data_IF_516366286213
#
_entry.id   IF_516366286213
#
_cell.length_a   1.000
_cell.length_b   1.000
_cell.length_c   1.000
_cell.angle_alpha   90.00
_cell.angle_beta   90.00
_cell.angle_gamma   90.00
#
_symmetry.space_group_name_H-M   'P 1'
#
loop_
_entity.id
_entity.type
_entity.pdbx_description
1 polymer ?
#
# COMPACT_ATOMS: atom_id res chain seq x y z
N UNK A 1 -15.26 11.40 -0.23
CA UNK A 1 -15.40 11.69 -1.63
C UNK A 1 -14.31 12.64 -1.92
N UNK A 2 -13.19 12.32 -2.16
CA UNK A 2 -11.81 13.24 -2.74
C UNK A 2 -12.61 12.90 -4.40
N UNK A 3 -13.09 13.64 -4.80
CA UNK A 3 -12.81 14.40 -6.06
C UNK A 3 -11.48 15.07 -6.20
N UNK A 4 -10.26 14.91 -6.27
CA UNK A 4 -8.96 15.64 -6.95
C UNK A 4 -9.31 15.21 -8.40
N UNK A 5 -10.18 16.37 -9.11
CA UNK A 5 -9.85 16.48 -10.11
C UNK A 5 -8.52 16.86 -10.35
N UNK A 6 -7.40 15.94 -10.89
CA UNK A 6 -6.02 16.60 -10.98
C UNK A 6 -5.98 18.09 -11.38
N UNK A 7 -5.32 19.13 -10.64
CA UNK A 7 -5.10 20.54 -11.24
C UNK A 7 -4.34 20.24 -12.33
N UNK A 8 -4.41 19.10 -13.08
CA UNK A 8 -3.31 19.42 -14.18
C UNK A 8 -2.95 20.07 -15.11
N UNK A 9 -1.99 20.69 -15.53
CA UNK A 9 -1.78 21.63 -16.81
C UNK A 9 -1.67 20.79 -17.96
N UNK A 10 -3.27 21.13 -18.51
CA UNK A 10 -3.25 20.27 -19.85
C UNK A 10 -2.27 20.74 -20.97
N UNK A 11 -1.58 20.04 -21.75
CA UNK A 11 -0.90 20.59 -22.71
C UNK A 11 -1.36 19.37 -23.73
N UNK A 12 -1.11 20.21 -25.21
CA UNK A 12 -1.23 19.18 -26.24
C UNK A 12 0.25 18.48 -26.49
N UNK A 13 0.08 17.29 -27.50
CA UNK A 13 1.77 16.87 -27.78
C UNK A 13 2.01 17.81 -28.71
N UNK A 14 1.64 18.73 -29.30
CA UNK A 14 2.35 20.05 -29.79
C UNK A 14 2.67 20.76 -29.88
N UNK A 15 2.26 20.99 -28.17
CA UNK A 15 2.92 22.28 -27.17
C UNK A 15 4.45 21.73 -26.37
N UNK A 16 4.35 20.23 -26.29
CA UNK A 16 5.24 19.32 -25.43
C UNK A 16 6.20 19.51 -26.79
N UNK A 17 6.43 19.53 -28.01
CA UNK A 17 7.29 19.53 -29.15
C UNK A 17 8.07 20.55 -29.30
N UNK A 18 6.95 21.67 -29.06
CA UNK A 18 7.61 23.44 -29.60
C UNK A 18 7.83 23.95 -27.95
N UNK A 19 7.49 23.48 -26.78
CA UNK A 19 7.93 24.04 -25.59
C UNK A 19 8.24 22.73 -24.59
N UNK A 20 8.83 22.03 -25.03
CA UNK A 20 9.14 20.81 -23.92
C UNK A 20 10.47 21.19 -22.31
N UNK A 21 10.71 22.01 -22.80
CA UNK A 21 11.36 22.63 -21.48
C UNK A 21 10.14 23.61 -20.20
N UNK A 22 9.42 24.06 -21.03
CA UNK A 22 8.33 25.03 -20.03
C UNK A 22 7.87 23.27 -19.39
N UNK A 23 6.89 22.34 -20.42
CA UNK A 23 6.26 21.25 -20.11
C UNK A 23 6.85 20.29 -18.87
N UNK A 24 8.24 20.13 -18.90
CA UNK A 24 8.85 19.81 -18.14
C UNK A 24 8.96 20.75 -16.58
N UNK A 25 9.49 21.89 -17.19
CA UNK A 25 9.47 22.58 -15.57
C UNK A 25 8.30 23.00 -14.94
N UNK A 26 6.90 22.85 -15.31
CA UNK A 26 5.96 23.04 -15.09
C UNK A 26 5.60 21.51 -14.02
N UNK A 27 5.84 19.99 -15.55
CA UNK A 27 5.58 18.73 -14.22
C UNK A 27 6.61 18.69 -13.03
N UNK A 28 7.73 19.66 -12.81
CA UNK A 28 8.48 19.43 -11.80
C UNK A 28 7.87 20.14 -10.74
N UNK A 29 6.67 21.12 -10.58
CA UNK A 29 5.83 21.35 -9.50
C UNK A 29 4.75 20.92 -9.58
N UNK A 30 3.78 20.34 -10.58
CA UNK A 30 2.75 19.72 -10.67
C UNK A 30 2.56 18.95 -11.98
N UNK A 31 1.53 17.31 -11.26
CA UNK A 31 1.26 16.94 -12.44
C UNK A 31 0.73 17.54 -14.08
N UNK A 32 1.39 17.07 -15.45
CA UNK A 32 0.46 17.68 -16.03
C UNK A 32 0.32 16.72 -16.86
N UNK A 33 -0.91 16.33 -18.16
CA UNK A 33 -1.75 16.11 -18.73
C UNK A 33 -1.66 16.20 -19.96
N UNK A 34 -0.64 15.66 -21.00
CA UNK A 34 -0.55 15.64 -22.31
C UNK A 34 -1.83 14.93 -23.46
N UNK A 35 -2.02 15.39 -23.91
CA UNK A 35 -3.27 15.48 -25.07
C UNK A 35 -2.82 15.05 -26.04
N UNK A 36 -2.88 13.77 -26.96
CA UNK A 36 -2.42 13.54 -28.45
C UNK A 36 -3.63 12.42 -29.22
N UNK A 37 -4.62 13.36 -29.94
CA UNK A 37 -5.26 12.68 -30.60
C UNK A 37 -6.32 12.69 -30.27
N UNK A 38 -7.18 11.47 -29.53
CA UNK A 38 -8.05 10.90 -28.30
C UNK A 38 -7.68 10.54 -27.22
N UNK A 39 -6.08 10.20 -27.17
CA UNK A 39 -5.45 9.67 -25.97
C UNK A 39 -4.84 11.01 -24.97
N UNK A 40 -5.04 10.82 -23.73
CA UNK A 40 -4.06 11.59 -22.73
C UNK A 40 -2.99 10.73 -21.96
N UNK A 41 -1.91 11.22 -21.63
CA UNK A 41 -0.95 11.05 -20.64
C UNK A 41 -0.62 11.18 -19.67
N UNK A 42 -0.25 10.54 -18.18
CA UNK A 42 0.27 12.18 -17.25
C UNK A 42 1.11 11.90 -17.25
N UNK A 43 2.06 12.90 -17.04
CA UNK A 43 3.85 13.26 -16.61
C UNK A 43 3.51 13.57 -15.64
N UNK A 44 4.89 13.17 -14.46
CA UNK A 44 4.67 13.36 -12.97
C UNK A 44 6.00 12.88 -12.62
N UNK A 45 6.41 13.61 -11.85
CA UNK A 45 7.65 12.76 -10.83
C UNK A 45 7.87 11.90 -10.68
N UNK A 46 8.67 11.15 -11.17
CA UNK A 46 8.90 9.49 -10.68
C UNK A 46 9.15 9.37 -9.39
N UNK A 47 8.90 10.50 -7.98
CA UNK A 47 9.03 9.98 -6.80
C UNK A 47 7.35 10.40 -6.10
N UNK A 48 6.76 11.16 -6.73
CA UNK A 48 4.99 11.02 -6.71
C UNK A 48 4.55 9.73 -7.51
N UNK A 49 4.99 9.31 -8.04
CA UNK A 49 4.36 7.82 -9.12
C UNK A 49 4.90 7.02 -8.09
N UNK A 50 6.48 6.89 -7.39
CA UNK A 50 6.52 6.07 -6.99
C UNK A 50 5.65 5.39 -5.15
N UNK A 51 5.76 7.02 -4.20
CA UNK A 51 4.99 7.09 -3.63
C UNK A 51 3.56 6.68 -3.83
N UNK A 52 2.56 7.14 -4.58
CA UNK A 52 1.40 6.78 -5.24
C UNK A 52 1.13 5.10 -5.45
N UNK A 53 2.46 4.52 -5.70
CA UNK A 53 2.33 3.07 -5.86
C UNK A 53 2.67 2.60 -4.61
N UNK A 54 3.19 3.01 -3.91
CA UNK A 54 3.53 2.55 -2.50
C UNK A 54 2.18 2.61 -1.40
N UNK A 55 1.19 3.88 -1.48
CA UNK A 55 0.56 3.82 -0.77
C UNK A 55 -0.41 2.89 -1.23
N UNK A 56 -0.74 3.03 -2.69
CA UNK A 56 -1.77 1.55 -3.15
C UNK A 56 -1.31 0.22 -2.77
N UNK A 57 0.04 -0.14 -2.62
CA UNK A 57 0.58 -1.42 -2.29
C UNK A 57 -0.38 -1.61 -1.03
N UNK A 58 0.57 -0.64 -0.47
CA UNK A 58 -0.14 -0.85 1.32
C UNK A 58 -1.23 -0.85 1.51
N UNK A 59 -1.88 0.22 0.90
CA UNK A 59 -3.48 -0.08 1.67
C UNK A 59 -4.01 -0.96 1.12
N UNK A 60 -4.26 -1.72 0.05
CA UNK A 60 -4.36 -3.47 -0.34
C UNK A 60 -4.35 -4.12 0.67
N UNK A 61 -2.52 -4.10 1.29
CA UNK A 61 -2.26 -5.20 2.33
C UNK A 61 -3.06 -5.12 3.11
N UNK A 62 -2.65 -3.88 3.77
CA UNK A 62 -3.60 -3.54 4.89
C UNK A 62 -5.23 -4.10 5.00
N UNK A 63 -5.85 -3.61 4.15
CA UNK A 63 -7.16 -4.43 3.62
C UNK A 63 -7.71 -5.68 3.25
N UNK A 64 -6.56 -6.65 2.54
CA UNK A 64 -6.68 -8.05 2.61
C UNK A 64 -6.24 -8.18 4.64
N UNK A 65 -5.30 -8.05 4.65
CA UNK A 65 -4.62 -8.33 6.51
C UNK A 65 -6.02 -8.20 7.45
N UNK A 66 -7.07 -7.03 7.20
CA UNK A 66 -7.96 -6.59 8.14
C UNK A 66 -8.97 -7.91 7.90
N UNK A 67 -9.61 -8.07 6.33
CA UNK A 67 -10.03 -8.70 6.19
C UNK A 67 -10.08 -10.62 6.61
N UNK A 68 -8.80 -10.59 6.55
CA UNK A 68 -8.30 -12.07 6.86
C UNK A 68 -8.58 -12.08 8.84
N UNK A 69 -8.52 -11.28 9.24
CA UNK A 69 -8.74 -11.35 11.11
C UNK A 69 -9.81 -11.01 11.22
N UNK A 70 -10.91 -10.43 10.00
CA UNK A 70 -12.43 -10.89 10.41
C UNK A 70 -13.12 -11.65 10.11
N UNK A 71 -12.41 -12.59 9.17
CA UNK A 71 -12.74 -13.86 8.78
C UNK A 71 -12.59 -14.92 9.63
N UNK A 72 -11.49 -14.94 10.31
CA UNK A 72 -10.68 -15.57 11.46
C UNK A 72 -11.81 -15.14 12.72
N UNK A 73 -12.43 -14.04 12.90
CA UNK A 73 -13.60 -13.67 14.39
C UNK A 73 -14.67 -14.32 13.83
N UNK A 74 -14.93 -14.21 12.87
CA UNK A 74 -16.11 -15.03 12.66
C UNK A 74 -15.84 -16.69 12.37
N UNK A 75 -14.79 -17.35 12.89
CA UNK A 75 -14.54 -18.80 13.05
C UNK A 75 -14.24 -19.45 11.32
N UNK A 76 -13.88 -18.02 9.89
CA UNK A 76 -13.76 -19.08 8.90
C UNK A 76 -12.33 -19.44 8.59
N UNK A 77 -12.57 -20.51 7.92
CA UNK A 77 -10.93 -20.87 7.44
C UNK A 77 -10.31 -19.97 6.70
N UNK A 78 -8.79 -20.01 6.35
CA UNK A 78 -8.51 -19.12 6.01
C UNK A 78 -7.71 -20.18 4.43
N UNK A 79 -7.61 -19.99 3.39
CA UNK A 79 -7.15 -20.59 1.99
C UNK A 79 -6.03 -20.46 2.54
N UNK A 80 -5.07 -21.80 1.95
CA UNK A 80 -3.47 -22.38 2.11
C UNK A 80 -2.75 -21.20 1.25
N UNK A 81 -3.36 -20.95 0.23
CA UNK A 81 -2.67 -19.87 -0.63
C UNK A 81 -2.40 -18.47 -0.11
N UNK A 82 -3.64 -18.18 0.60
CA UNK A 82 -3.54 -17.25 1.19
C UNK A 82 -2.17 -16.20 1.69
N UNK A 83 -1.64 -14.93 1.58
CA UNK A 83 -0.63 -14.82 1.11
C UNK A 83 -0.38 -14.05 3.25
N UNK A 84 -1.80 -13.59 4.04
CA UNK A 84 -2.13 -13.31 5.21
C UNK A 84 -2.58 -14.80 6.36
N UNK A 85 -2.19 -15.99 5.58
CA UNK A 85 -2.65 -17.75 6.25
C UNK A 85 -1.59 -17.41 7.72
N UNK A 86 -0.81 -16.71 7.92
CA UNK A 86 0.51 -16.95 9.10
C UNK A 86 -0.56 -15.93 10.24
N UNK A 87 -1.43 -15.41 10.31
CA UNK A 87 -2.18 -14.98 10.76
C UNK A 87 -3.31 -15.61 11.84
N UNK A 88 -3.15 -17.18 11.26
CA UNK A 88 -4.05 -18.03 12.01
C UNK A 88 -3.22 -18.22 13.26
N UNK A 89 -2.48 -18.19 13.32
CA UNK A 89 -1.05 -18.17 14.87
C UNK A 89 -1.39 -17.64 15.64
N UNK A 90 -2.00 -16.92 15.52
CA UNK A 90 -2.75 -16.17 16.75
C UNK A 90 -3.93 -15.75 17.69
N UNK A 91 -3.50 -15.88 18.72
CA UNK A 91 -4.83 -15.92 19.35
C UNK A 91 -5.93 -14.33 19.18
N UNK A 92 -6.80 -14.17 19.68
CA UNK A 92 -8.13 -13.40 19.87
C UNK A 92 -7.35 -11.73 19.95
N UNK A 93 -6.64 -11.77 20.99
CA UNK A 93 -5.69 -10.66 21.56
C UNK A 93 -4.98 -9.98 20.59
N UNK A 94 -3.88 -10.82 20.68
CA UNK A 94 -3.09 -10.81 19.54
C UNK A 94 -3.46 -9.99 18.08
N UNK A 95 -4.54 -10.62 17.43
CA UNK A 95 -4.61 -10.18 16.11
C UNK A 95 -5.53 -8.99 16.43
N UNK A 96 -6.51 -8.49 17.74
CA UNK A 96 -6.80 -7.25 17.53
C UNK A 96 -5.32 -6.11 18.02
N UNK A 97 -4.17 -6.51 18.79
CA UNK A 97 -3.03 -5.59 18.72
C UNK A 97 -2.53 -5.52 17.04
N UNK A 98 -2.48 -6.64 16.54
CA UNK A 98 -1.99 -6.90 14.66
C UNK A 98 -2.60 -5.36 14.07
N UNK A 99 -3.81 -5.44 14.32
CA UNK A 99 -4.87 -4.04 13.54
C UNK A 99 -4.48 -2.99 14.14
N UNK A 100 -4.12 -2.89 15.59
CA UNK A 100 -4.17 -1.39 16.16
C UNK A 100 -2.67 -0.73 15.69
N UNK A 101 -1.83 -1.97 15.79
CA UNK A 101 -0.34 -1.39 15.42
C UNK A 101 0.16 -0.95 14.22
N UNK A 102 -1.22 -1.90 12.84
CA UNK A 102 -0.82 -1.74 11.48
C UNK A 102 -1.67 -0.63 10.74
N UNK A 103 -2.77 -0.18 11.87
CA UNK A 103 -3.55 1.05 11.65
C UNK A 103 -2.97 2.35 11.98
N UNK A 104 -2.36 2.22 13.42
CA UNK A 104 -1.23 3.62 13.43
C UNK A 104 -0.22 3.72 12.45
N UNK A 105 0.30 2.53 12.16
CA UNK A 105 1.14 2.63 10.84
C UNK A 105 1.17 3.35 9.76
N UNK A 106 -0.56 2.76 9.58
CA UNK A 106 -1.10 3.50 8.24
C UNK A 106 -1.42 4.92 8.40
N UNK A 107 -1.83 5.24 9.59
CA UNK A 107 -2.39 7.04 9.56
C UNK A 107 -0.84 7.55 9.83
N UNK A 108 0.26 7.17 10.42
CA UNK A 108 1.16 7.93 10.77
C UNK A 108 1.46 8.09 8.86
N UNK A 109 1.95 6.50 7.89
CA UNK A 109 2.38 6.67 6.64
C UNK A 109 1.08 7.89 5.97
N UNK A 110 -0.02 8.27 6.19
CA UNK A 110 -0.96 8.90 5.60
C UNK A 110 -0.38 10.36 5.65
N UNK A 111 0.45 10.84 7.07
CA UNK A 111 0.74 12.10 7.38
C UNK A 111 1.97 12.48 6.96
N UNK A 112 2.98 11.86 7.06
CA UNK A 112 4.37 11.28 6.39
C UNK A 112 4.80 10.98 4.78
N UNK A 113 3.89 10.31 4.33
CA UNK A 113 4.22 9.57 3.29
C UNK A 113 5.34 8.37 3.02
N UNK A 114 5.71 8.06 4.38
CA UNK A 114 6.57 7.33 4.96
C UNK A 114 5.58 5.51 5.36
N UNK A 115 5.54 5.16 3.94
CA UNK A 115 4.59 3.93 3.40
C UNK A 115 5.63 2.77 3.89
N UNK A 116 7.17 2.99 4.14
CA UNK A 116 7.63 2.03 4.31
C UNK A 116 7.48 0.70 5.71
N UNK A 117 6.87 1.75 6.87
CA UNK A 117 6.75 1.54 8.01
C UNK A 117 5.46 0.63 8.20
N UNK A 118 4.31 0.66 7.49
CA UNK A 118 3.38 -0.23 7.32
C UNK A 118 4.05 -1.35 6.75
N UNK A 119 4.61 -1.85 5.65
CA UNK A 119 5.39 -2.69 5.54
C UNK A 119 6.48 -3.54 6.40
N UNK A 120 6.79 -2.54 7.26
CA UNK A 120 7.75 -3.09 8.70
C UNK A 120 6.99 -3.63 9.59
N UNK A 121 6.33 -3.22 9.62
CA UNK A 121 4.79 -3.62 10.87
C UNK A 121 4.31 -4.85 10.39
N UNK A 122 3.78 -5.21 9.33
CA UNK A 122 3.45 -5.88 9.04
C UNK A 122 4.56 -7.18 8.95
N UNK A 123 5.60 -7.40 8.06
CA UNK A 123 6.83 -7.80 8.30
C UNK A 123 7.30 -8.66 9.99
N UNK A 124 7.31 -7.62 10.96
CA UNK A 124 7.45 -8.07 12.14
C UNK A 124 6.80 -8.92 12.28
N UNK A 125 5.08 -8.88 12.40
CA UNK A 125 4.64 -9.73 12.90
C UNK A 125 3.85 -10.93 12.19
N UNK A 126 4.44 -11.12 10.56
CA UNK A 126 4.88 -12.15 9.94
C UNK A 126 5.78 -13.15 10.78
N UNK A 127 6.69 -12.20 11.22
CA UNK A 127 8.25 -12.86 11.54
C UNK A 127 7.62 -13.65 12.76
N UNK A 128 7.25 -12.81 13.58
CA UNK A 128 6.27 -13.40 15.25
C UNK A 128 5.71 -14.53 14.99
N UNK A 129 4.76 -14.75 14.19
CA UNK A 129 4.02 -15.75 13.44
C UNK A 129 4.52 -17.16 13.88
N UNK A 130 5.88 -16.80 12.62
CA UNK A 130 7.18 -17.84 11.72
C UNK A 130 7.34 -18.51 13.39
N UNK A 131 8.40 -17.60 14.06
CA UNK A 131 8.35 -18.11 15.24
C UNK A 131 7.48 -18.87 16.36
N UNK A 132 6.38 -18.41 16.88
CA UNK A 132 4.98 -19.47 17.48
C UNK A 132 4.94 -20.36 16.55
N UNK A 133 4.57 -21.01 15.61
CA UNK A 133 4.80 -22.50 14.84
C UNK A 133 6.01 -22.70 15.17
N UNK A 134 7.50 -22.18 14.84
CA UNK A 134 8.34 -22.76 15.08
C UNK A 134 8.52 -23.91 16.86
N UNK A 135 7.99 -22.79 17.32
CA UNK A 135 8.54 -23.50 19.12
C UNK A 135 7.34 -24.77 19.45
N UNK A 136 6.03 -24.40 18.61
CA UNK A 136 5.02 -25.64 18.72
C UNK A 136 5.49 -26.65 17.85
N UNK A 137 6.14 -26.18 16.68
CA UNK A 137 6.82 -27.52 16.14
C UNK A 137 7.89 -28.27 16.82
N UNK A 138 8.79 -27.64 17.79
CA UNK A 138 9.67 -28.00 18.46
C UNK A 138 9.10 -28.62 19.87
N UNK A 139 8.18 -28.01 20.15
CA UNK A 139 7.41 -28.89 21.50
C UNK A 139 6.93 -30.86 20.93
N UNK A 140 5.49 -30.25 19.65
CA UNK A 140 5.50 -31.83 19.45
C UNK A 140 6.52 -32.78 19.03
N UNK A 141 7.97 -32.44 18.57
CA UNK A 141 8.57 -33.14 18.35
C UNK A 141 9.66 -33.80 19.68
N UNK A 142 9.34 -33.01 21.12
CA UNK A 142 10.32 -33.41 22.26
C UNK A 142 9.71 -34.60 22.95
#
# INVERSE_FOLDING_TARGET
MNTAIFSDHIFTSSELNRRSGHVLDTALTTPVTITRNNDSFALLRRELMTNMAKEIEQTNKVSQLVNVVFQLTLGQEIESTNEFKWIEEFNREERVDLVNEVYEALNLAQSTDDWDEVAAVIHEWRESAIAVSSDELAEAFS
#
